data_IF_367167662675
#
_entry.id   IF_367167662675
#
_cell.length_a   1.000
_cell.length_b   1.000
_cell.length_c   1.000
_cell.angle_alpha   90.00
_cell.angle_beta   90.00
_cell.angle_gamma   90.00
#
_symmetry.space_group_name_H-M   'P 1'
#
loop_
_entity.id
_entity.type
_entity.pdbx_description
1 polymer ?
#
# COMPACT_ATOMS: atom_id res chain seq x y z
N UNK A 1 5.65 -23.61 14.26
CA UNK A 1 4.44 -23.13 13.39
C UNK A 1 3.64 -22.22 13.83
N UNK A 2 4.55 -20.69 14.31
CA UNK A 2 3.67 -19.37 14.93
C UNK A 2 4.74 -18.54 14.72
N UNK A 3 4.87 -18.39 13.19
CA UNK A 3 5.86 -16.86 12.69
C UNK A 3 4.72 -15.91 12.11
N UNK A 4 3.80 -15.92 11.86
CA UNK A 4 2.54 -15.33 11.00
C UNK A 4 1.21 -14.99 11.49
N UNK A 5 1.35 -14.91 12.81
CA UNK A 5 0.27 -14.14 13.51
C UNK A 5 0.27 -12.13 13.93
N UNK A 6 1.06 -11.70 13.61
CA UNK A 6 1.12 -10.34 13.46
C UNK A 6 0.70 -10.07 11.97
N UNK A 7 0.22 -10.61 11.49
CA UNK A 7 0.14 -10.05 10.16
C UNK A 7 -1.55 -9.68 9.76
N UNK A 8 -2.83 -9.81 10.53
CA UNK A 8 -4.04 -9.41 10.37
C UNK A 8 -3.84 -8.21 10.42
N UNK A 9 -3.45 -7.16 10.94
CA UNK A 9 -4.14 -5.62 10.85
C UNK A 9 -3.47 -5.36 9.42
N UNK A 10 -1.79 -5.41 9.90
CA UNK A 10 -1.35 -4.37 8.48
C UNK A 10 -1.97 -4.76 7.06
N UNK A 11 -2.61 -6.15 6.90
CA UNK A 11 -3.51 -6.98 5.51
C UNK A 11 -5.28 -6.05 5.63
N UNK A 12 -5.11 -6.18 6.79
CA UNK A 12 -6.85 -5.51 6.85
C UNK A 12 -7.11 -3.84 6.59
N UNK A 13 -5.52 -3.12 6.90
CA UNK A 13 -5.55 -1.86 6.52
C UNK A 13 -4.92 -1.63 5.43
N UNK A 14 -4.54 -2.42 4.48
CA UNK A 14 -4.06 -2.45 3.49
C UNK A 14 -5.42 -3.13 2.41
N UNK A 15 -6.20 -3.70 3.23
CA UNK A 15 -7.40 -4.02 2.26
C UNK A 15 -8.58 -3.15 2.41
N UNK A 16 -8.50 -2.18 3.54
CA UNK A 16 -9.56 -0.94 3.52
C UNK A 16 -8.70 0.28 3.13
N UNK A 17 -7.49 -0.02 1.93
CA UNK A 17 -7.05 1.25 1.47
C UNK A 17 -6.21 2.15 2.28
N UNK A 18 -6.26 1.56 3.57
CA UNK A 18 -5.36 2.78 4.45
C UNK A 18 -3.73 2.17 4.74
N UNK A 19 -3.26 3.64 5.16
CA UNK A 19 -1.47 3.36 5.07
C UNK A 19 -1.35 2.75 6.47
N UNK A 20 -0.97 1.36 6.80
CA UNK A 20 -0.20 1.03 7.75
C UNK A 20 0.54 1.21 9.21
N UNK A 21 0.94 2.78 8.61
CA UNK A 21 1.64 3.40 9.46
C UNK A 21 1.04 4.88 10.47
N UNK A 22 0.09 5.69 9.61
CA UNK A 22 -0.69 6.61 10.12
C UNK A 22 -2.04 6.78 10.41
N UNK A 23 -2.71 5.63 8.68
CA UNK A 23 -3.78 5.29 9.25
C UNK A 23 -4.57 5.91 8.29
N UNK A 24 -4.02 7.43 7.36
CA UNK A 24 -4.58 7.70 6.40
C UNK A 24 -5.03 7.06 5.06
N UNK A 25 -5.87 7.06 4.37
CA UNK A 25 -6.79 6.48 3.16
C UNK A 25 -5.46 6.66 1.87
N UNK A 26 -5.24 5.91 1.60
CA UNK A 26 -3.93 5.76 0.28
C UNK A 26 -4.59 6.62 -0.68
N UNK A 27 -6.02 6.92 -0.64
CA UNK A 27 -6.24 7.58 -2.04
C UNK A 27 -6.14 9.11 -1.70
N UNK A 28 -6.04 9.43 -0.85
CA UNK A 28 -5.36 10.74 -0.26
C UNK A 28 -4.36 10.89 -0.33
N UNK A 29 -3.16 10.01 -0.91
CA UNK A 29 -1.74 10.13 -1.07
C UNK A 29 -1.39 10.86 -2.42
N UNK A 30 -0.15 11.03 -2.43
CA UNK A 30 0.39 11.72 -4.11
C UNK A 30 0.24 10.08 -4.60
N UNK A 31 -0.59 10.31 -6.05
CA UNK A 31 -1.20 9.01 -6.83
C UNK A 31 0.13 9.62 -7.88
N UNK A 32 1.03 8.32 -8.34
CA UNK A 32 1.60 8.52 -9.40
C UNK A 32 1.38 7.25 -10.01
N UNK A 33 0.93 7.68 -12.11
CA UNK A 33 0.90 6.12 -12.41
C UNK A 33 1.99 5.46 -12.73
N UNK A 34 2.31 4.31 -12.43
CA UNK A 34 3.45 3.40 -13.39
C UNK A 34 3.04 2.42 -14.41
N UNK A 35 3.90 2.15 -15.27
CA UNK A 35 3.23 0.90 -16.70
C UNK A 35 2.83 0.32 -15.77
N UNK A 36 1.85 -0.73 -16.84
CA UNK A 36 1.28 -1.89 -17.05
C UNK A 36 0.16 -1.58 -15.69
N UNK A 37 -0.60 -0.80 -15.29
CA UNK A 37 -1.97 -0.59 -14.57
C UNK A 37 -1.62 -0.73 -12.82
N UNK A 38 -0.33 -0.35 -12.47
CA UNK A 38 0.20 -0.03 -11.35
C UNK A 38 0.05 1.72 -11.09
N UNK A 39 -0.10 2.02 -9.63
CA UNK A 39 -0.26 3.03 -9.94
C UNK A 39 0.55 3.05 -8.40
N UNK A 40 1.42 4.13 -8.12
CA UNK A 40 2.37 4.40 -6.91
C UNK A 40 1.94 5.83 -6.08
N UNK A 41 1.65 4.98 -4.91
CA UNK A 41 0.62 6.04 -3.96
C UNK A 41 1.69 6.02 -2.66
N UNK A 42 2.46 7.52 -2.82
CA UNK A 42 3.16 8.22 -1.10
C UNK A 42 2.30 8.62 -0.35
N UNK A 43 2.19 8.04 1.06
CA UNK A 43 1.88 8.22 1.67
C UNK A 43 2.28 9.52 2.64
N UNK A 44 1.61 10.76 3.08
CA UNK A 44 2.18 11.73 3.91
C UNK A 44 3.22 11.41 4.95
N UNK A 45 3.32 10.36 5.99
CA UNK A 45 4.46 9.93 6.33
C UNK A 45 5.32 9.58 5.60
N UNK A 46 5.82 9.36 4.02
CA UNK A 46 6.66 9.00 3.41
C UNK A 46 6.82 7.41 3.35
N UNK A 47 5.91 6.80 3.96
CA UNK A 47 5.75 5.27 2.98
C UNK A 47 4.78 5.83 1.53
N UNK A 48 5.75 4.29 0.95
CA UNK A 48 5.17 4.39 -0.21
C UNK A 48 4.51 2.99 -0.45
N UNK A 49 3.36 2.83 -1.38
CA UNK A 49 2.77 1.91 -1.41
C UNK A 49 2.41 1.94 -3.17
N UNK A 50 2.26 0.34 -3.94
CA UNK A 50 1.59 0.31 -5.14
C UNK A 50 0.33 -0.25 -4.80
N UNK A 51 -0.86 0.50 -5.61
CA UNK A 51 -1.93 -0.25 -5.93
C UNK A 51 -1.77 -0.67 -7.42
N UNK A 52 -2.48 -2.05 -7.36
CA UNK A 52 -2.44 -3.01 -8.60
C UNK A 52 -4.19 -2.27 -8.96
N UNK A 53 -4.55 -1.41 -10.39
CA UNK A 53 -6.04 -1.49 -10.23
C UNK A 53 -6.73 -2.56 -11.20
N UNK A 54 -5.21 -3.38 -11.81
CA UNK A 54 -6.05 -4.98 -12.04
C UNK A 54 -7.02 -5.80 -11.04
N UNK A 55 -6.27 -6.14 -9.97
CA UNK A 55 -6.55 -6.03 -9.05
C UNK A 55 -7.22 -5.94 -7.68
N UNK A 56 -7.11 -4.50 -7.34
CA UNK A 56 -7.51 -3.83 -6.65
C UNK A 56 -7.18 -3.88 -5.14
N UNK A 57 -5.81 -4.40 -5.41
CA UNK A 57 -5.28 -4.77 -4.72
C UNK A 57 -3.65 -3.18 -4.00
N UNK A 58 -3.79 -2.73 -2.72
CA UNK A 58 -2.68 -2.43 -2.08
C UNK A 58 -1.70 -3.09 -1.91
N UNK A 59 -0.42 -3.18 -1.95
CA UNK A 59 0.88 -3.55 -1.56
C UNK A 59 1.95 -2.38 -1.15
N UNK A 60 2.69 -2.81 -0.35
CA UNK A 60 4.21 -1.45 0.02
C UNK A 60 4.54 -1.78 -1.18
N UNK A 61 5.38 -0.52 -1.44
CA UNK A 61 6.51 -0.98 -2.74
C UNK A 61 7.67 -1.80 -2.25
N UNK A 62 7.98 -2.35 -3.32
CA UNK A 62 9.45 -2.75 -3.18
C UNK A 62 11.05 -2.03 -3.89
N UNK A 63 11.89 -2.03 -2.96
CA UNK A 63 12.85 -1.18 -2.47
C UNK A 63 13.31 -0.90 -4.30
N UNK A 64 13.14 -1.47 -4.89
CA UNK A 64 13.09 -1.46 -6.67
C UNK A 64 12.02 0.17 -7.41
N UNK A 65 11.10 -0.14 -6.73
CA UNK A 65 10.15 0.81 -6.81
C UNK A 65 9.78 2.33 -5.97
N UNK A 66 10.71 2.46 -5.40
CA UNK A 66 11.06 3.54 -4.30
C UNK A 66 11.68 4.50 -5.01
#
# INVERSE_FOLDING_TARGET
MFKNVIAPVQAWLLSRGQCVGCGMPLTKGRVSPLSNGREKIACKCGRIFIHETKTNKYRRALFEEV
#
